data_IF_153743526248
#
_entry.id   IF_153743526248
#
_cell.length_a   1.000
_cell.length_b   1.000
_cell.length_c   1.000
_cell.angle_alpha   90.00
_cell.angle_beta   90.00
_cell.angle_gamma   90.00
#
_symmetry.space_group_name_H-M   'P 1'
#
loop_
_entity.id
_entity.type
_entity.pdbx_description
1 polymer ?
#
# COMPACT_ATOMS: atom_id res chain seq x y z
N UNK A 1 10.06 -7.86 -15.68
CA UNK A 1 8.53 -7.48 -15.36
C UNK A 1 8.86 -8.77 -14.21
N UNK A 2 8.90 -8.66 -13.08
CA UNK A 2 8.41 -9.56 -11.63
C UNK A 2 7.27 -9.29 -10.78
N UNK A 3 6.90 -10.53 -10.44
CA UNK A 3 5.66 -10.29 -9.29
C UNK A 3 6.40 -11.40 -7.95
N UNK A 4 6.49 -10.21 -6.94
CA UNK A 4 6.84 -10.74 -5.52
C UNK A 4 5.47 -10.08 -4.82
N UNK A 5 5.63 -11.49 -3.67
CA UNK A 5 4.52 -11.49 -2.36
C UNK A 5 5.51 -11.20 -1.58
N UNK A 6 5.12 -10.17 -0.17
CA UNK A 6 6.22 -10.20 0.83
C UNK A 6 4.84 -10.27 2.13
N UNK A 7 4.84 -11.35 2.93
CA UNK A 7 4.83 -11.64 4.16
C UNK A 7 5.29 -11.11 5.21
N UNK A 8 4.30 -10.07 6.08
CA UNK A 8 5.14 -9.66 7.07
C UNK A 8 4.04 -10.36 8.43
N UNK A 9 5.15 -11.09 9.14
CA UNK A 9 4.14 -11.44 10.35
C UNK A 9 4.71 -10.54 12.00
N UNK A 10 4.10 -10.61 12.57
CA UNK A 10 3.91 -9.91 14.04
C UNK A 10 4.64 -8.87 13.80
N UNK A 11 4.11 -7.76 12.80
CA UNK A 11 4.39 -5.91 12.81
C UNK A 11 4.13 -5.52 14.54
N UNK A 12 4.66 -4.62 14.75
CA UNK A 12 4.41 -3.78 15.99
C UNK A 12 3.03 -3.68 15.89
N UNK A 13 1.90 -4.13 16.02
CA UNK A 13 0.11 -4.06 15.91
C UNK A 13 0.42 -4.38 14.39
N UNK A 14 -0.30 -3.34 13.73
CA UNK A 14 -0.73 -3.52 12.21
C UNK A 14 -0.22 -2.83 11.51
N UNK A 15 1.12 -2.52 11.62
CA UNK A 15 2.20 -1.46 11.00
C UNK A 15 3.44 -1.76 9.97
N UNK A 16 3.53 -1.59 9.29
CA UNK A 16 4.70 -1.46 8.13
C UNK A 16 5.20 -0.26 8.01
N UNK A 17 6.53 0.26 8.52
CA UNK A 17 6.66 2.06 8.32
C UNK A 17 7.66 2.31 7.19
N UNK A 18 8.86 1.00 6.83
CA UNK A 18 9.99 0.90 6.36
C UNK A 18 10.36 -0.23 5.80
N UNK A 19 9.39 -1.44 5.37
CA UNK A 19 10.73 -2.21 4.73
C UNK A 19 11.05 -2.27 3.51
N UNK A 20 12.62 -2.74 3.66
CA UNK A 20 13.49 -2.03 2.52
C UNK A 20 13.36 -3.60 1.43
N UNK A 21 12.96 -3.44 0.39
CA UNK A 21 12.29 -4.25 -0.23
C UNK A 21 13.74 -4.77 -1.43
N UNK A 22 15.23 -3.86 -0.98
CA UNK A 22 16.21 -3.97 -1.50
C UNK A 22 16.45 -3.74 -3.37
N UNK A 23 14.84 -3.72 -3.98
CA UNK A 23 14.89 -3.39 -5.44
C UNK A 23 15.50 -2.23 -5.41
N UNK A 24 16.18 -1.69 -6.32
CA UNK A 24 17.09 -0.64 -6.56
C UNK A 24 16.04 0.40 -7.85
N UNK A 25 16.05 1.67 -7.03
CA UNK A 25 15.19 2.47 -7.85
C UNK A 25 15.33 2.88 -8.95
N UNK A 26 16.70 2.94 -9.42
CA UNK A 26 17.64 3.49 -10.57
C UNK A 26 17.20 2.82 -11.73
N UNK A 27 16.93 1.07 -11.68
CA UNK A 27 16.57 -0.30 -12.50
C UNK A 27 14.50 -0.86 -12.39
N UNK A 28 14.58 0.16 -11.43
CA UNK A 28 12.99 -1.10 -11.33
C UNK A 28 12.27 0.16 -10.80
N UNK A 29 11.20 0.09 -11.25
CA UNK A 29 9.79 0.50 -10.44
C UNK A 29 8.88 -0.25 -9.99
N UNK A 30 8.51 -0.51 -8.69
CA UNK A 30 8.09 -1.36 -7.91
C UNK A 30 6.34 -0.43 -7.34
N UNK A 31 4.99 -1.57 -8.18
CA UNK A 31 3.77 -1.08 -7.94
C UNK A 31 3.01 -2.20 -6.80
N UNK A 32 2.47 -1.38 -5.65
CA UNK A 32 1.26 -2.32 -4.77
C UNK A 32 0.42 -2.57 -5.69
N UNK A 33 0.52 -4.16 -6.45
CA UNK A 33 -0.71 -4.71 -7.30
C UNK A 33 -1.80 -5.18 -5.93
N UNK A 34 -2.16 -5.40 -4.83
CA UNK A 34 -2.94 -5.81 -3.97
C UNK A 34 -2.40 -6.37 -2.75
N UNK A 35 -3.21 -7.08 -1.58
CA UNK A 35 -2.80 -6.99 -0.34
C UNK A 35 -3.49 -7.57 0.66
N UNK A 36 -3.67 -8.52 1.32
CA UNK A 36 -5.31 -9.26 2.18
C UNK A 36 -3.52 -8.85 3.82
N UNK A 37 -4.89 -9.75 4.60
CA UNK A 37 -4.75 -9.64 6.08
C UNK A 37 -4.35 -10.45 7.12
N UNK A 38 -4.56 -12.21 7.06
CA UNK A 38 -4.65 -13.08 8.38
C UNK A 38 -5.96 -13.58 9.14
N UNK A 39 -6.51 -11.86 9.10
CA UNK A 39 -7.73 -11.56 9.60
C UNK A 39 -9.31 -12.16 9.14
N UNK A 40 -9.13 -13.08 7.56
CA UNK A 40 -10.32 -13.31 7.32
C UNK A 40 -11.55 -14.16 7.75
N UNK A 41 -10.88 -15.18 9.03
CA UNK A 41 -11.01 -16.28 9.24
C UNK A 41 -11.92 -16.69 10.49
N UNK A 42 -12.27 -15.56 10.98
CA UNK A 42 -13.67 -15.59 11.94
C UNK A 42 -14.45 -13.94 12.05
N UNK A 43 -15.86 -13.75 12.57
CA UNK A 43 -16.83 -12.88 12.24
C UNK A 43 -15.96 -12.07 14.08
N UNK A 44 -15.50 -12.08 14.69
CA UNK A 44 -14.39 -11.57 16.04
C UNK A 44 -13.12 -10.83 14.84
N UNK A 45 -12.44 -11.01 13.94
CA UNK A 45 -11.45 -11.01 13.13
C UNK A 45 -11.26 -9.90 12.39
N UNK A 46 -10.66 -8.86 12.95
CA UNK A 46 -10.54 -7.48 12.16
C UNK A 46 -10.21 -6.26 12.77
N UNK A 47 -10.37 -5.43 12.16
CA UNK A 47 -10.05 -3.39 13.18
C UNK A 47 -10.91 -3.35 13.50
N UNK A 48 -10.56 -3.06 15.05
CA UNK A 48 -11.64 -2.08 15.75
C UNK A 48 -10.92 -0.72 15.69
N UNK A 49 -12.04 0.16 15.36
CA UNK A 49 -12.03 1.62 15.79
C UNK A 49 -11.68 1.61 17.34
N UNK A 50 -10.36 1.98 17.41
CA UNK A 50 -9.52 1.96 18.84
C UNK A 50 -9.77 3.44 18.97
N UNK A 51 -10.75 4.29 18.73
CA UNK A 51 -10.96 5.67 19.24
C UNK A 51 -13.09 5.50 18.73
N UNK A 52 -13.43 6.60 20.09
CA UNK A 52 -15.47 6.14 19.91
C UNK A 52 -15.12 7.80 19.13
N UNK A 53 -14.26 8.72 18.64
CA UNK A 53 -14.80 10.21 17.69
C UNK A 53 -13.62 9.79 16.39
N UNK A 54 -13.14 8.84 15.64
CA UNK A 54 -12.89 8.93 14.60
C UNK A 54 -13.71 7.89 13.62
N UNK A 55 -13.73 8.08 12.57
CA UNK A 55 -14.29 7.39 11.18
C UNK A 55 -13.30 6.27 11.15
N UNK A 56 -13.58 5.31 10.39
CA UNK A 56 -13.02 4.00 10.01
C UNK A 56 -12.40 4.40 8.67
N UNK A 57 -10.77 4.31 8.91
CA UNK A 57 -10.26 4.49 7.59
C UNK A 57 -9.81 3.69 6.74
N UNK A 58 -9.45 3.61 5.38
CA UNK A 58 -9.22 2.79 4.65
C UNK A 58 -7.47 2.38 4.83
N UNK A 59 -7.06 0.94 4.51
CA UNK A 59 -5.54 0.41 4.34
C UNK A 59 -4.85 1.84 3.70
N UNK A 60 -3.73 2.38 4.23
CA UNK A 60 -3.06 3.28 3.66
C UNK A 60 -1.82 1.89 2.86
N UNK A 61 -1.18 1.51 1.88
CA UNK A 61 -0.26 0.37 1.48
C UNK A 61 0.09 0.63 -0.13
N UNK A 62 1.20 1.29 -0.15
CA UNK A 62 2.02 2.03 -1.05
C UNK A 62 3.53 1.27 -1.03
N UNK A 63 4.38 1.81 -1.77
CA UNK A 63 5.73 1.80 -2.29
C UNK A 63 6.35 3.18 -2.43
N UNK A 64 7.52 3.17 -1.83
CA UNK A 64 8.05 4.92 -1.61
C UNK A 64 9.35 4.66 -1.83
N UNK A 65 10.35 5.48 -2.18
CA UNK A 65 11.70 5.69 -2.70
C UNK A 65 12.61 5.85 -1.27
N UNK A 66 13.79 5.28 -0.41
CA UNK A 66 14.46 5.88 0.09
C UNK A 66 15.68 5.07 0.28
N UNK A 67 16.87 6.03 0.42
CA UNK A 67 18.13 5.82 0.01
C UNK A 67 18.32 4.41 -0.97
N UNK A 68 18.19 4.97 -2.28
CA UNK A 68 17.88 4.26 -3.50
C UNK A 68 17.50 3.13 -3.68
N UNK A 69 16.63 2.41 -2.61
CA UNK A 69 15.58 1.30 -2.94
C UNK A 69 13.80 1.47 -2.93
N UNK A 70 13.55 0.69 -3.58
CA UNK A 70 12.10 1.42 -2.76
C UNK A 70 11.61 0.45 -1.69
N UNK A 71 10.87 0.49 -1.06
CA UNK A 71 10.05 0.37 0.91
C UNK A 71 8.74 -0.14 0.38
N UNK A 72 8.43 -0.70 1.33
CA UNK A 72 6.80 -0.57 1.49
C UNK A 72 6.19 -0.22 3.00
N UNK A 73 5.02 0.48 2.73
CA UNK A 73 4.50 1.07 3.99
C UNK A 73 3.41 0.00 4.11
N UNK A 74 2.64 -0.48 5.44
CA UNK A 74 1.42 -0.36 5.27
C UNK A 74 0.47 -0.22 6.33
N UNK A 75 -0.61 -0.04 6.67
CA UNK A 75 -1.25 0.76 7.68
C UNK A 75 -2.78 0.52 7.29
N UNK A 76 -3.08 0.13 8.95
CA UNK A 76 -4.51 0.55 8.96
C UNK A 76 -5.10 1.98 10.04
N UNK A 77 -4.73 3.03 9.41
CA UNK A 77 -4.74 4.85 10.47
C UNK A 77 -5.61 4.15 11.07
N UNK A 78 -5.65 4.83 12.94
CA UNK A 78 -6.35 4.51 13.99
C UNK A 78 -6.85 3.20 14.40
N UNK A 79 -6.66 2.33 13.64
CA UNK A 79 -7.06 1.10 14.17
C UNK A 79 -5.81 0.32 14.88
N UNK A 80 -6.37 -0.62 15.56
CA UNK A 80 -5.19 -1.51 16.62
C UNK A 80 -5.78 -3.02 16.26
N UNK A 81 -4.65 -4.09 17.17
CA UNK A 81 -4.63 -5.07 17.01
C UNK A 81 -5.68 -5.45 18.55
N UNK A 82 -6.52 -6.70 18.89
CA UNK A 82 -6.32 -6.89 20.26
C UNK A 82 -6.18 -7.65 21.32
N UNK A 83 -4.82 -6.72 21.14
CA UNK A 83 -3.68 -7.69 21.35
C UNK A 83 -3.38 -9.05 21.85
N UNK A 84 -4.13 -10.17 21.17
CA UNK A 84 -4.39 -11.07 20.60
C UNK A 84 -4.38 -12.65 19.66
N UNK A 85 -4.06 -11.58 18.92
CA UNK A 85 -3.75 -12.02 17.66
C UNK A 85 -2.75 -11.33 17.09
N UNK A 86 -1.67 -12.20 16.69
CA UNK A 86 -0.52 -11.70 15.65
C UNK A 86 -1.06 -10.93 14.23
N UNK A 87 -0.96 -9.95 13.84
CA UNK A 87 -1.34 -9.51 12.70
C UNK A 87 -0.30 -10.00 11.53
N UNK A 88 -0.49 -10.35 10.56
CA UNK A 88 -0.20 -10.43 9.49
C UNK A 88 -0.13 -9.49 7.92
N UNK A 89 0.44 -9.24 7.14
CA UNK A 89 0.40 -8.23 6.21
C UNK A 89 0.72 -9.04 5.03
N UNK A 90 0.21 -9.38 4.02
CA UNK A 90 0.31 -9.87 2.70
C UNK A 90 0.64 -8.77 1.45
N UNK A 91 1.54 -8.29 1.09
CA UNK A 91 1.80 -7.33 0.07
C UNK A 91 2.26 -7.66 -0.97
N UNK A 92 1.73 -7.85 -2.29
CA UNK A 92 1.82 -7.51 -3.83
C UNK A 92 2.43 -6.93 -4.24
N UNK A 93 3.35 -7.28 -5.33
CA UNK A 93 4.19 -6.30 -5.30
C UNK A 93 4.29 -6.73 -7.28
N UNK A 94 4.06 -5.77 -8.03
CA UNK A 94 4.38 -6.16 -9.54
C UNK A 94 5.94 -4.67 -9.85
N UNK A 95 7.08 -5.13 -10.14
CA UNK A 95 8.15 -5.09 -10.04
C UNK A 95 8.57 -5.01 -11.61
N UNK A 96 9.10 -3.57 -12.16
CA UNK A 96 8.62 -3.61 -13.82
C UNK A 96 10.40 -3.07 -14.02
N UNK A 97 10.89 -3.33 -14.82
CA UNK A 97 12.26 -2.16 -15.35
C UNK A 97 11.99 -1.14 -15.80
N UNK A 98 12.47 -0.10 -15.38
CA UNK A 98 12.79 0.97 -15.93
C UNK A 98 12.94 1.31 -17.92
N UNK A 99 13.41 0.54 -18.13
CA UNK A 99 13.29 0.15 -19.52
C UNK A 99 12.48 -0.12 -19.82
N UNK A 100 11.36 -0.28 -19.47
CA UNK A 100 9.99 -0.78 -20.18
C UNK A 100 8.59 -0.48 -19.98
N UNK A 101 9.23 0.94 -18.86
CA UNK A 101 8.11 2.03 -19.04
C UNK A 101 8.44 3.05 -19.19
N UNK A 102 7.44 4.18 -19.76
CA UNK A 102 7.50 5.36 -19.72
C UNK A 102 6.81 6.12 -18.41
N UNK A 103 7.35 6.90 -17.65
CA UNK A 103 6.85 7.25 -16.58
C UNK A 103 6.59 8.61 -16.61
N UNK A 104 5.33 9.35 -16.93
CA UNK A 104 4.55 10.32 -16.85
C UNK A 104 4.72 11.21 -15.81
N UNK A 105 4.68 12.68 -15.56
CA UNK A 105 4.69 13.44 -14.75
C UNK A 105 2.97 13.10 -14.03
N UNK A 106 2.96 13.20 -12.49
CA UNK A 106 1.76 13.07 -11.50
C UNK A 106 0.90 14.58 -12.20
N UNK A 107 -0.42 14.31 -12.33
CA UNK A 107 -1.77 14.65 -12.43
C UNK A 107 -2.60 15.12 -11.26
N UNK A 108 -3.04 16.31 -10.57
CA UNK A 108 -3.88 16.28 -9.47
C UNK A 108 -5.41 16.93 -10.52
N UNK A 109 -6.25 16.61 -9.70
CA UNK A 109 -7.45 16.80 -10.99
C UNK A 109 -8.58 17.25 -9.49
N UNK A 110 -8.80 18.38 -9.49
CA UNK A 110 -10.43 18.97 -8.33
C UNK A 110 -11.17 18.60 -8.87
N UNK A 111 -11.98 17.91 -8.33
CA UNK A 111 -13.76 17.91 -8.60
C UNK A 111 -14.30 18.31 -8.23
N UNK A 112 -14.37 19.77 -7.65
CA UNK A 112 -14.96 20.92 -7.11
C UNK A 112 -16.21 20.37 -6.28
N UNK A 113 -16.06 19.01 -5.89
CA UNK A 113 -17.02 18.36 -5.09
C UNK A 113 -18.53 17.45 -5.97
N UNK A 114 -17.83 17.37 -6.94
CA UNK A 114 -18.45 16.27 -8.05
C UNK A 114 -18.01 14.68 -8.14
N UNK A 115 -18.73 14.03 -8.32
CA UNK A 115 -18.56 12.50 -7.95
C UNK A 115 -17.90 11.79 -9.48
N UNK A 116 -17.56 13.15 -10.67
CA UNK A 116 -17.66 12.65 -11.94
C UNK A 116 -15.97 13.71 -12.44
N UNK A 117 -15.54 13.48 -13.04
CA UNK A 117 -14.28 14.06 -14.10
C UNK A 117 -13.80 13.45 -15.45
N UNK A 118 -12.98 14.29 -15.85
CA UNK A 118 -12.34 13.57 -16.92
C UNK A 118 -10.59 13.93 -16.94
N UNK A 119 -9.76 13.41 -17.35
CA UNK A 119 -8.76 13.70 -17.55
C UNK A 119 -8.65 14.97 -18.64
N UNK A 120 -7.66 15.34 -18.66
CA UNK A 120 -7.25 16.92 -19.85
C UNK A 120 -7.08 16.29 -21.07
N UNK A 121 -5.78 15.00 -21.08
CA UNK A 121 -5.66 14.27 -22.01
C UNK A 121 -5.21 12.79 -21.90
N UNK A 122 -5.67 12.19 -23.32
CA UNK A 122 -5.08 10.56 -22.94
C UNK A 122 -3.40 10.41 -22.22
N UNK A 123 -3.11 10.06 -21.53
CA UNK A 123 -1.90 9.52 -21.07
C UNK A 123 -1.02 8.47 -21.95
N UNK A 124 -1.93 8.05 -23.16
CA UNK A 124 -1.14 7.11 -23.75
C UNK A 124 -1.81 7.57 -25.18
N UNK A 125 -0.80 7.36 -26.18
CA UNK A 125 -1.10 7.80 -27.81
C UNK A 125 -2.64 7.16 -28.33
#
# INVERSE_FOLDING_TARGET
MYFKYYAFSNPNGDFVSNFDTKIPTNKYTAIVVGSDTSNHSALTSGFKNSSTGYDFQVPDIYTFQQNGTWRIYADVPNATTNGVSNFSWGVRLLIISNEQMSLLSDVVYDLGGSSTGAATASPVP
#
